data_IF_751353820808
#
_entry.id   IF_751353820808
#
_cell.length_a   1.000
_cell.length_b   1.000
_cell.length_c   1.000
_cell.angle_alpha   90.00
_cell.angle_beta   90.00
_cell.angle_gamma   90.00
#
_symmetry.space_group_name_H-M   'P 1'
#
loop_
_entity.id
_entity.type
_entity.pdbx_description
1 polymer ?
#
# COMPACT_ATOMS: atom_id res chain seq x y z
N UNK A 1 -19.66 29.11 -23.10
CA UNK A 1 -17.62 29.10 -22.80
C UNK A 1 -17.36 28.35 -21.36
N UNK A 2 -17.78 29.19 -20.79
CA UNK A 2 -17.59 28.81 -19.58
C UNK A 2 -18.18 27.13 -18.60
N UNK A 3 -18.75 26.85 -19.11
CA UNK A 3 -19.70 25.28 -18.80
C UNK A 3 -19.01 24.23 -19.44
N UNK A 4 -18.42 25.20 -20.73
CA UNK A 4 -17.56 23.47 -21.51
C UNK A 4 -16.19 23.45 -20.74
N UNK A 5 -15.49 24.62 -20.21
CA UNK A 5 -14.29 24.57 -19.46
C UNK A 5 -14.03 23.67 -18.31
N UNK A 6 -15.25 23.69 -17.19
CA UNK A 6 -16.11 22.73 -16.29
C UNK A 6 -16.00 21.59 -16.56
N UNK A 7 -17.13 21.37 -17.54
CA UNK A 7 -17.15 19.96 -18.56
C UNK A 7 -15.85 19.38 -18.27
N UNK A 8 -15.40 19.71 -19.02
CA UNK A 8 -13.39 19.39 -19.79
C UNK A 8 -12.87 19.05 -18.33
N UNK A 9 -12.77 19.77 -17.65
CA UNK A 9 -12.18 19.63 -16.36
C UNK A 9 -12.58 18.08 -15.65
N UNK A 10 -13.85 18.51 -15.42
CA UNK A 10 -14.00 17.11 -14.38
C UNK A 10 -14.16 15.85 -15.45
N UNK A 11 -14.16 15.69 -16.58
CA UNK A 11 -14.04 14.66 -17.47
C UNK A 11 -11.87 14.28 -17.21
N UNK A 12 -11.19 14.97 -17.14
CA UNK A 12 -9.54 14.70 -16.93
C UNK A 12 -9.50 14.77 -15.64
N UNK A 13 -10.22 14.58 -14.64
CA UNK A 13 -10.61 14.23 -13.59
C UNK A 13 -10.75 12.71 -13.04
N UNK A 14 -11.49 12.34 -13.64
CA UNK A 14 -12.35 11.13 -14.20
C UNK A 14 -11.81 9.88 -14.42
N UNK A 15 -10.97 10.08 -15.28
CA UNK A 15 -9.91 9.82 -16.27
C UNK A 15 -8.77 8.91 -15.34
N UNK A 16 -8.45 9.58 -13.98
CA UNK A 16 -7.38 8.61 -13.48
C UNK A 16 -7.77 7.81 -12.13
N UNK A 17 -8.97 7.52 -11.85
CA UNK A 17 -9.63 6.78 -11.23
C UNK A 17 -10.22 5.40 -11.90
N UNK A 18 -10.30 5.43 -13.41
CA UNK A 18 -11.30 3.91 -13.89
C UNK A 18 -9.97 3.44 -14.43
N UNK A 19 -9.12 3.60 -14.11
CA UNK A 19 -7.64 2.75 -14.76
C UNK A 19 -7.36 1.64 -13.45
N UNK A 20 -8.65 1.17 -13.07
CA UNK A 20 -8.32 -0.12 -11.90
C UNK A 20 -8.23 -1.10 -12.72
N UNK A 21 -7.90 -1.51 -13.69
CA UNK A 21 -7.84 -2.74 -14.22
C UNK A 21 -6.47 -2.43 -14.40
N UNK A 22 -5.77 -1.86 -14.45
CA UNK A 22 -3.74 -2.45 -13.78
C UNK A 22 -3.79 -2.73 -12.50
N UNK A 23 -4.59 -4.19 -12.53
CA UNK A 23 -4.24 -4.65 -11.14
C UNK A 23 -2.59 -5.03 -11.28
N UNK A 24 -1.88 -4.58 -10.58
CA UNK A 24 -0.67 -4.74 -10.52
C UNK A 24 -0.44 -6.57 -10.89
N UNK A 25 0.22 -7.35 -12.06
CA UNK A 25 0.22 -8.27 -12.75
C UNK A 25 0.53 -9.39 -11.68
N UNK A 26 -0.24 -10.10 -10.83
CA UNK A 26 0.01 -11.06 -10.52
C UNK A 26 0.74 -12.33 -10.37
N UNK A 27 1.14 -12.34 -12.17
CA UNK A 27 2.01 -13.81 -12.52
C UNK A 27 3.16 -12.95 -11.45
N UNK A 28 3.87 -12.08 -11.21
CA UNK A 28 5.29 -12.01 -10.35
C UNK A 28 5.40 -11.25 -9.02
N UNK A 29 4.04 -11.82 -8.31
CA UNK A 29 4.33 -11.24 -6.81
C UNK A 29 4.88 -12.18 -6.17
N UNK A 30 5.87 -12.32 -5.68
CA UNK A 30 5.56 -13.48 -4.66
C UNK A 30 4.90 -13.20 -3.01
N UNK A 31 4.19 -11.74 -3.18
CA UNK A 31 3.32 -11.47 -1.48
C UNK A 31 1.82 -11.82 -2.15
N UNK A 32 1.05 -12.75 -1.25
CA UNK A 32 0.04 -13.16 -1.44
C UNK A 32 -0.93 -11.66 -0.93
N UNK A 33 -1.78 -11.23 -1.82
CA UNK A 33 -2.88 -10.11 -2.42
C UNK A 33 -3.94 -10.11 -1.35
N UNK A 34 -4.15 -8.77 -1.23
CA UNK A 34 -5.06 -8.68 -0.01
C UNK A 34 -6.59 -8.74 -0.95
N UNK A 35 -7.57 -8.94 -0.34
CA UNK A 35 -8.87 -9.07 -0.72
C UNK A 35 -9.98 -7.95 -0.48
N UNK A 36 -11.23 -7.60 -0.63
CA UNK A 36 -11.37 -6.23 -0.12
C UNK A 36 -12.61 -7.17 1.29
N UNK A 37 -12.62 -8.24 1.47
CA UNK A 37 -13.01 -8.78 2.11
C UNK A 37 -11.50 -9.10 3.88
N UNK A 38 -10.66 -9.37 3.19
CA UNK A 38 -9.38 -10.16 3.87
C UNK A 38 -8.20 -9.47 3.88
N UNK A 39 -7.58 -8.52 4.47
CA UNK A 39 -6.25 -7.81 4.45
C UNK A 39 -4.96 -8.51 5.05
N UNK A 40 -3.94 -9.05 4.16
CA UNK A 40 -2.95 -9.58 4.44
C UNK A 40 -1.88 -8.44 4.34
N UNK A 41 -1.49 -8.91 5.97
CA UNK A 41 -0.17 -8.44 5.87
C UNK A 41 1.08 -9.16 6.42
N UNK A 42 2.18 -8.31 5.70
CA UNK A 42 3.24 -9.64 4.76
C UNK A 42 4.52 -8.99 4.94
N UNK A 43 5.48 -10.01 5.26
CA UNK A 43 6.42 -9.48 5.78
C UNK A 43 7.79 -10.00 4.64
N UNK A 44 8.33 -9.62 4.01
CA UNK A 44 9.34 -10.01 3.19
C UNK A 44 10.33 -10.93 3.65
N UNK A 45 11.19 -11.75 3.11
CA UNK A 45 12.21 -13.30 3.59
C UNK A 45 13.00 -12.73 4.74
N UNK A 46 13.56 -11.39 3.81
CA UNK A 46 14.88 -10.44 4.94
C UNK A 46 14.10 -9.73 6.26
N UNK A 47 12.97 -9.96 6.42
CA UNK A 47 11.95 -9.38 7.53
C UNK A 47 11.76 -10.36 8.85
N UNK A 48 11.99 -11.74 8.32
CA UNK A 48 11.71 -12.96 8.61
C UNK A 48 12.75 -13.27 9.82
N UNK A 49 14.00 -12.62 9.53
CA UNK A 49 15.29 -12.94 10.65
C UNK A 49 15.83 -12.61 11.52
N UNK A 50 14.41 -11.74 12.01
CA UNK A 50 14.18 -10.59 12.67
C UNK A 50 14.81 -9.31 12.82
N UNK A 51 14.68 -8.67 13.87
CA UNK A 51 16.27 -7.32 13.96
C UNK A 51 17.10 -7.98 14.39
N UNK A 52 18.56 -7.04 14.40
CA UNK A 52 19.89 -7.22 14.61
C UNK A 52 19.80 -6.75 15.60
N UNK A 53 20.65 -7.89 16.96
CA UNK A 53 20.57 -7.66 18.45
C UNK A 53 21.27 -6.08 19.07
N UNK A 54 21.43 -5.60 17.88
CA UNK A 54 21.98 -4.23 18.06
C UNK A 54 20.52 -3.20 18.05
N UNK A 55 19.95 -3.58 17.32
CA UNK A 55 18.73 -2.70 16.99
C UNK A 55 18.00 -2.18 18.22
N UNK A 56 17.93 -0.76 18.35
CA UNK A 56 17.14 -0.73 19.35
C UNK A 56 15.48 -0.58 19.25
N UNK A 57 14.88 -1.34 19.95
CA UNK A 57 13.21 -1.77 20.13
C UNK A 57 12.38 -1.01 21.15
N UNK A 58 11.50 -0.65 21.14
CA UNK A 58 10.43 -0.07 22.16
C UNK A 58 10.25 -0.91 22.84
N UNK A 59 10.43 -2.23 23.48
CA UNK A 59 10.83 -2.85 24.64
C UNK A 59 11.31 -3.09 25.51
N UNK A 60 13.11 -2.59 25.00
CA UNK A 60 14.06 -2.42 25.59
C UNK A 60 13.52 -1.20 26.50
N UNK A 61 13.01 -0.29 26.32
CA UNK A 61 12.65 1.14 27.33
C UNK A 61 11.77 0.82 28.59
N UNK A 62 11.12 -0.05 28.80
CA UNK A 62 10.18 -0.50 29.98
C UNK A 62 11.30 -0.39 30.99
N UNK A 63 11.61 0.96 32.29
CA UNK A 63 12.06 1.16 33.35
C UNK A 63 10.99 0.76 34.26
N UNK A 64 10.58 -0.43 34.57
CA UNK A 64 9.85 -0.48 36.16
C UNK A 64 10.53 0.56 36.86
N UNK A 65 9.34 1.60 37.69
CA UNK A 65 9.48 2.27 38.48
C UNK A 65 9.97 1.29 40.29
#
# INVERSE_FOLDING_TARGET
MRLCLTGIFFLLLGGCATHSDARCNTAQCTRPLSSPQTMVIWWGPEMRQGLPKDTAVTSDAFIPE
#
